data_IF_334687674127
#
_entry.id   IF_334687674127
#
_cell.length_a   1.000
_cell.length_b   1.000
_cell.length_c   1.000
_cell.angle_alpha   90.00
_cell.angle_beta   90.00
_cell.angle_gamma   90.00
#
_symmetry.space_group_name_H-M   'P 1'
#
loop_
_entity.id
_entity.type
_entity.pdbx_description
1 polymer ?
#
# COMPACT_ATOMS: atom_id res chain seq x y z
N UNK A 1 54.02 14.28 -16.47
CA UNK A 1 52.96 13.71 -15.55
C UNK A 1 51.49 13.36 -16.01
N UNK A 2 51.58 12.09 -16.10
CA UNK A 2 49.75 11.90 -16.68
C UNK A 2 49.13 11.66 -15.19
N UNK A 3 47.94 13.03 -16.02
CA UNK A 3 46.51 13.23 -15.28
C UNK A 3 45.72 12.02 -15.19
N UNK A 4 45.58 11.68 -13.65
CA UNK A 4 44.67 10.16 -13.66
C UNK A 4 43.33 10.75 -13.97
N UNK A 5 42.25 9.72 -14.93
CA UNK A 5 41.00 9.60 -15.41
C UNK A 5 40.00 10.09 -13.81
N UNK A 6 39.64 10.54 -13.81
CA UNK A 6 38.02 10.83 -12.18
C UNK A 6 37.46 9.65 -12.55
N UNK A 7 37.60 8.72 -12.04
CA UNK A 7 36.79 7.91 -11.67
C UNK A 7 36.09 8.19 -10.45
N UNK A 8 34.70 8.98 -9.92
CA UNK A 8 33.77 8.69 -9.51
C UNK A 8 33.08 10.12 -9.41
N UNK A 9 32.61 10.26 -10.90
CA UNK A 9 31.21 11.03 -11.20
C UNK A 9 30.36 9.97 -11.03
N UNK A 10 29.28 9.64 -9.42
CA UNK A 10 28.20 9.15 -8.96
C UNK A 10 27.35 9.86 -9.79
N UNK A 11 26.10 8.96 -10.76
CA UNK A 11 25.70 9.93 -11.67
C UNK A 11 24.48 10.07 -10.18
N UNK A 12 24.30 11.43 -9.53
CA UNK A 12 23.27 11.49 -8.69
C UNK A 12 21.85 11.47 -9.70
N UNK A 13 21.27 10.30 -10.10
CA UNK A 13 19.93 10.63 -10.82
C UNK A 13 18.87 11.51 -10.21
N UNK A 14 18.44 12.58 -10.45
CA UNK A 14 16.92 12.85 -9.46
C UNK A 14 15.64 12.22 -9.47
N UNK A 15 15.13 12.77 -8.38
CA UNK A 15 13.82 11.51 -7.88
C UNK A 15 13.13 11.33 -9.42
N UNK A 16 12.48 10.21 -10.15
CA UNK A 16 12.20 10.46 -10.74
C UNK A 16 10.18 10.88 -10.46
N UNK A 17 10.04 11.99 -11.14
CA UNK A 17 8.60 12.12 -10.86
C UNK A 17 7.45 10.84 -11.35
N UNK A 18 7.28 10.63 -11.67
CA UNK A 18 6.59 9.08 -11.94
C UNK A 18 6.31 7.88 -10.48
N UNK A 19 7.84 7.98 -9.92
CA UNK A 19 7.73 7.40 -8.90
C UNK A 19 6.92 7.67 -7.50
N UNK A 20 7.47 9.70 -7.28
CA UNK A 20 7.04 9.98 -6.02
C UNK A 20 4.99 10.20 -6.29
N UNK A 21 4.67 10.30 -7.56
CA UNK A 21 3.39 10.15 -7.63
C UNK A 21 2.74 8.98 -7.61
N UNK A 22 3.34 8.20 -8.20
CA UNK A 22 2.48 6.28 -7.29
C UNK A 22 2.83 5.84 -5.73
N UNK A 23 4.16 6.39 -5.35
CA UNK A 23 4.18 5.87 -4.50
C UNK A 23 3.49 6.93 -3.10
N UNK A 24 3.13 8.27 -3.25
CA UNK A 24 2.26 9.15 -2.41
C UNK A 24 0.99 9.64 -3.16
N UNK A 25 0.22 9.25 -3.86
CA UNK A 25 -0.57 9.74 -4.81
C UNK A 25 -1.65 8.10 -4.59
N UNK A 26 -1.18 7.42 -5.75
CA UNK A 26 -1.75 6.22 -6.47
C UNK A 26 -2.23 5.02 -5.38
N UNK A 27 -0.63 4.59 -4.83
CA UNK A 27 -0.70 3.61 -3.64
C UNK A 27 -1.85 4.12 -2.71
N UNK A 28 -0.93 5.37 -1.70
CA UNK A 28 -2.41 5.59 -0.79
C UNK A 28 -3.99 5.44 -0.88
N UNK A 29 -4.05 6.22 -2.04
CA UNK A 29 -5.53 6.34 -2.83
C UNK A 29 -5.91 4.77 -2.53
N UNK A 30 -5.22 3.89 -3.81
CA UNK A 30 -5.56 2.41 -3.89
C UNK A 30 -5.85 1.58 -2.05
N UNK A 31 -4.58 2.22 -1.11
CA UNK A 31 -5.41 1.06 -0.17
C UNK A 31 -6.20 1.88 0.86
N UNK A 32 -6.72 3.25 0.47
CA UNK A 32 -7.79 4.07 1.21
C UNK A 32 -8.83 3.22 0.37
N UNK A 33 -8.82 3.15 -0.73
CA UNK A 33 -10.13 2.10 -1.21
C UNK A 33 -10.95 0.86 -0.55
N UNK A 34 -9.78 -0.01 -0.09
CA UNK A 34 -9.68 -1.15 0.42
C UNK A 34 -10.40 -0.80 2.15
N UNK A 35 -9.82 0.45 3.01
CA UNK A 35 -10.22 1.01 3.86
C UNK A 35 -11.43 0.99 4.11
N UNK A 36 -11.90 1.92 3.08
CA UNK A 36 -13.37 2.35 2.66
C UNK A 36 -14.34 0.99 2.65
N UNK A 37 -13.99 0.36 2.16
CA UNK A 37 -14.54 -0.99 1.68
C UNK A 37 -14.73 -1.68 3.34
N UNK A 38 -13.62 -2.33 3.62
CA UNK A 38 -14.12 -2.45 4.94
C UNK A 38 -14.57 -1.72 5.89
N UNK A 39 -14.62 -0.23 5.85
CA UNK A 39 -15.39 0.46 6.78
C UNK A 39 -17.24 0.30 6.18
N UNK A 40 -17.40 0.40 5.21
CA UNK A 40 -18.58 -0.10 4.84
C UNK A 40 -19.38 -1.24 4.94
N UNK A 41 -18.49 -2.49 4.80
CA UNK A 41 -18.99 -3.57 5.00
C UNK A 41 -19.34 -4.13 6.86
N UNK A 42 -18.04 -3.61 7.52
CA UNK A 42 -18.67 -3.94 8.78
C UNK A 42 -18.38 -4.82 9.60
N UNK A 43 -18.11 -6.18 8.68
CA UNK A 43 -18.49 -7.54 8.87
C UNK A 43 -17.22 -8.41 8.66
N UNK A 44 -16.48 -8.97 9.74
CA UNK A 44 -15.68 -9.47 9.76
C UNK A 44 -15.34 -10.75 9.05
N UNK A 45 -16.60 -11.26 8.75
CA UNK A 45 -16.69 -12.42 7.29
C UNK A 45 -15.86 -11.88 6.09
N UNK A 46 -15.79 -10.56 5.66
CA UNK A 46 -14.87 -10.56 4.36
C UNK A 46 -13.59 -10.44 4.82
N UNK A 47 -13.26 -10.77 6.19
CA UNK A 47 -11.82 -11.44 6.15
C UNK A 47 -11.54 -12.56 5.21
N UNK A 48 -10.39 -12.31 4.40
CA UNK A 48 -9.36 -13.71 4.05
C UNK A 48 -10.05 -14.84 4.87
N UNK A 49 -9.94 -16.03 4.67
CA UNK A 49 -11.03 -17.57 5.47
C UNK A 49 -9.83 -17.95 5.85
N UNK A 50 -8.51 -17.77 5.51
CA UNK A 50 -7.55 -18.28 6.49
C UNK A 50 -7.13 -17.57 7.69
N UNK A 51 -7.02 -16.02 7.24
CA UNK A 51 -6.97 -15.14 8.55
C UNK A 51 -8.05 -15.42 9.74
N UNK A 52 -9.57 -15.34 9.36
CA UNK A 52 -10.79 -15.59 10.33
C UNK A 52 -10.18 -16.78 10.70
N UNK A 53 -9.93 -18.32 10.32
CA UNK A 53 -9.39 -19.74 10.59
C UNK A 53 -8.51 -19.69 11.43
N UNK A 54 -7.30 -18.41 11.63
CA UNK A 54 -6.13 -18.97 12.46
C UNK A 54 -6.86 -17.57 13.27
N UNK A 55 -8.00 -16.78 13.64
CA UNK A 55 -7.86 -15.94 14.70
C UNK A 55 -9.33 -16.80 15.35
N UNK A 56 -9.70 -17.84 15.12
CA UNK A 56 -10.84 -18.78 15.41
C UNK A 56 -9.92 -19.75 16.33
N UNK A 57 -8.96 -20.27 15.26
CA UNK A 57 -8.17 -21.34 16.61
C UNK A 57 -7.64 -20.63 17.78
N UNK A 58 -7.28 -19.59 17.43
CA UNK A 58 -6.35 -18.07 18.39
C UNK A 58 -7.18 -17.90 19.68
N UNK A 59 -8.31 -17.86 19.52
CA UNK A 59 -9.71 -17.22 20.15
C UNK A 59 -9.47 -15.61 20.30
N UNK A 60 -8.90 -15.24 19.41
CA UNK A 60 -9.26 -13.64 18.75
C UNK A 60 -10.31 -13.18 17.93
N UNK A 61 -11.04 -12.05 19.12
CA UNK A 61 -12.08 -11.63 18.35
C UNK A 61 -12.13 -11.04 17.05
N UNK A 62 -12.87 -11.43 16.09
CA UNK A 62 -12.57 -11.15 14.55
C UNK A 62 -12.56 -9.51 14.11
N UNK A 63 -13.68 -8.71 14.96
CA UNK A 63 -14.16 -7.44 15.06
C UNK A 63 -12.56 -7.07 15.01
N UNK A 64 -11.91 -7.21 16.54
CA UNK A 64 -11.36 -6.73 17.27
C UNK A 64 -9.80 -6.79 16.09
N UNK A 65 -9.38 -7.85 15.03
CA UNK A 65 -8.99 -8.04 14.35
C UNK A 65 -8.81 -6.93 13.01
N UNK A 66 -10.41 -6.80 12.48
CA UNK A 66 -10.68 -6.21 11.70
C UNK A 66 -10.40 -4.88 11.76
N UNK A 67 -10.39 -4.43 12.97
CA UNK A 67 -10.03 -3.12 13.59
C UNK A 67 -8.32 -2.76 13.80
N UNK A 68 -7.74 -3.67 13.68
CA UNK A 68 -6.35 -3.96 13.83
C UNK A 68 -5.96 -3.64 12.43
N UNK A 69 -6.02 -4.06 11.44
CA UNK A 69 -5.81 -4.53 9.85
C UNK A 69 -6.32 -2.90 9.57
N UNK A 70 -7.61 -2.50 9.28
CA UNK A 70 -7.60 -1.09 9.12
C UNK A 70 -6.86 -0.16 9.45
N UNK A 71 -6.66 0.06 11.05
CA UNK A 71 -5.64 0.56 11.73
C UNK A 71 -4.31 0.80 11.14
N UNK A 72 -3.56 -0.28 10.68
CA UNK A 72 -2.61 -0.62 9.78
C UNK A 72 -2.34 0.56 8.42
N UNK A 73 -3.51 -0.54 8.10
CA UNK A 73 -3.65 0.89 6.46
C UNK A 73 -3.62 1.97 6.61
N UNK A 74 -4.82 2.49 7.60
CA UNK A 74 -4.76 4.17 7.75
C UNK A 74 -2.88 4.62 8.13
N UNK A 75 -2.31 4.11 9.30
CA UNK A 75 -0.95 3.83 9.09
C UNK A 75 -0.26 4.11 8.50
N UNK A 76 -0.34 3.38 7.49
CA UNK A 76 0.46 3.29 6.66
C UNK A 76 0.11 4.02 5.27
N UNK A 77 -0.98 4.29 5.03
CA UNK A 77 -1.48 5.78 4.53
C UNK A 77 -0.50 7.05 4.58
N UNK A 78 -1.01 7.39 6.05
CA UNK A 78 0.16 8.39 6.82
C UNK A 78 1.38 8.50 6.77
N UNK A 79 2.36 7.33 7.04
CA UNK A 79 3.21 6.92 6.58
C UNK A 79 3.57 7.26 5.32
N UNK A 80 2.88 7.02 4.11
CA UNK A 80 3.47 7.50 2.52
C UNK A 80 3.11 8.83 2.67
N UNK A 81 2.27 9.68 3.01
CA UNK A 81 1.65 10.91 2.73
C UNK A 81 2.75 11.76 3.46
N UNK A 82 2.91 11.26 4.95
CA UNK A 82 3.98 12.39 5.41
C UNK A 82 5.38 11.74 6.09
N UNK A 83 6.21 11.01 5.41
CA UNK A 83 7.40 10.74 5.30
C UNK A 83 7.92 10.21 4.21
N UNK A 84 7.92 11.31 3.66
CA UNK A 84 8.92 10.77 2.19
C UNK A 84 9.90 9.68 1.97
N UNK A 85 10.64 9.63 3.17
CA UNK A 85 12.01 8.68 3.36
C UNK A 85 11.29 6.85 3.09
N UNK A 86 9.98 6.87 4.48
CA UNK A 86 9.71 5.91 4.24
C UNK A 86 8.26 5.47 3.17
N UNK A 87 7.53 6.38 2.73
CA UNK A 87 6.77 6.28 1.62
C UNK A 87 7.23 4.65 0.73
N UNK A 88 8.09 4.56 -0.47
CA UNK A 88 9.03 3.50 -1.03
C UNK A 88 8.58 2.57 -0.34
N UNK A 89 9.53 2.17 0.67
CA UNK A 89 9.30 0.91 1.69
C UNK A 89 7.76 0.53 1.90
N UNK A 90 7.03 1.27 2.73
CA UNK A 90 6.20 1.27 3.00
C UNK A 90 5.22 0.74 1.71
N UNK A 91 5.07 1.12 0.57
CA UNK A 91 4.29 0.89 -0.81
C UNK A 91 5.10 -0.33 -0.96
N UNK A 92 5.78 -1.02 -0.87
CA UNK A 92 6.74 -2.33 -0.95
C UNK A 92 6.34 -3.02 -0.03
N UNK A 93 6.10 -2.72 1.16
CA UNK A 93 5.97 -3.65 1.96
C UNK A 93 4.30 -3.99 2.28
N UNK A 94 2.69 -3.16 2.09
CA UNK A 94 1.97 -3.30 2.21
C UNK A 94 1.34 -4.00 0.86
N UNK A 95 1.42 -3.77 -0.26
CA UNK A 95 1.27 -4.44 -1.98
C UNK A 95 2.12 -5.34 -1.63
N UNK A 96 2.99 -5.90 -1.06
CA UNK A 96 3.50 -7.03 -0.74
C UNK A 96 2.62 -8.08 0.31
N UNK A 97 2.01 -7.22 1.46
CA UNK A 97 1.65 -8.29 1.69
C UNK A 97 -0.28 -8.94 1.12
N UNK A 98 -0.44 -7.72 0.52
CA UNK A 98 -1.66 -7.83 0.07
C UNK A 98 -2.06 -9.12 -1.07
N UNK A 99 -0.41 -9.03 -1.53
CA UNK A 99 -0.25 -10.38 -2.78
C UNK A 99 0.05 -11.21 -2.08
N UNK A 100 0.77 -11.31 -0.85
CA UNK A 100 0.83 -12.58 -0.38
C UNK A 100 -0.06 -13.21 -0.14
N UNK A 101 -1.08 -12.23 0.74
CA UNK A 101 -2.75 -12.64 1.00
C UNK A 101 -3.95 -13.38 0.02
N UNK A 102 -3.67 -12.47 -0.78
CA UNK A 102 -4.21 -13.17 -2.06
C UNK A 102 -4.17 -13.85 -2.51
N UNK A 103 -2.33 -14.60 -2.79
CA UNK A 103 -1.86 -15.57 -3.17
C UNK A 103 -2.21 -16.64 -2.39
N UNK A 104 -2.30 -16.46 -0.82
CA UNK A 104 -2.50 -17.56 -0.16
C UNK A 104 -4.07 -17.92 -0.52
N UNK A 105 -4.88 -17.27 0.34
CA UNK A 105 -6.37 -17.27 -0.54
C UNK A 105 -6.55 -17.92 -1.69
N UNK A 106 -6.08 -17.86 -3.23
CA UNK A 106 -6.57 -18.30 -3.91
C UNK A 106 -5.75 -19.82 -3.91
N UNK A 107 -4.92 -20.39 -3.35
CA UNK A 107 -4.71 -21.35 -3.22
C UNK A 107 -5.23 -22.07 -2.09
N UNK A 108 -6.42 -21.95 -1.53
CA UNK A 108 -7.22 -22.87 -1.02
C UNK A 108 -8.76 -22.76 -1.75
N UNK A 109 -8.74 -21.69 -2.63
CA UNK A 109 -9.85 -22.18 -4.00
C UNK A 109 -10.75 -20.90 -3.17
N UNK A 110 -10.51 -20.21 -2.37
CA UNK A 110 -11.76 -18.91 -2.42
C UNK A 110 -11.81 -18.10 -3.78
N UNK A 111 -13.39 -17.90 -3.47
CA UNK A 111 -13.92 -17.19 -5.05
C UNK A 111 -14.35 -15.89 -4.78
N UNK A 112 -13.89 -15.51 -3.23
CA UNK A 112 -13.49 -13.99 -3.07
C UNK A 112 -12.65 -13.27 -1.90
N UNK A 113 -11.66 -12.42 -2.09
CA UNK A 113 -10.31 -12.22 -1.44
C UNK A 113 -10.79 -11.79 -0.28
N UNK A 114 -12.07 -11.03 0.20
CA UNK A 114 -12.55 -10.43 1.34
C UNK A 114 -11.86 -8.85 1.15
N UNK A 115 -10.70 -8.74 0.92
CA UNK A 115 -9.59 -7.50 1.21
C UNK A 115 -10.26 -6.20 0.70
N UNK A 116 -11.26 -6.24 -0.46
CA UNK A 116 -12.06 -5.10 -0.91
C UNK A 116 -13.97 -5.30 -0.16
N UNK A 117 -14.11 -6.27 0.80
CA UNK A 117 -15.64 -6.41 1.30
C UNK A 117 -16.59 -6.89 0.05
N UNK A 118 -17.30 -6.80 0.84
CA UNK A 118 -18.30 -8.17 -0.20
C UNK A 118 -19.03 -8.16 -1.32
N UNK A 119 -18.40 -6.91 -2.18
CA UNK A 119 -18.22 -6.51 -3.73
C UNK A 119 -16.96 -6.44 -4.05
N UNK A 120 -15.97 -7.76 -3.84
CA UNK A 120 -15.00 -8.06 -3.95
C UNK A 120 -14.64 -8.39 -5.67
N UNK A 121 -14.10 -7.58 -6.48
CA UNK A 121 -13.80 -8.36 -7.93
C UNK A 121 -13.37 -9.89 -7.93
N UNK A 122 -12.94 -10.43 -8.83
CA UNK A 122 -12.47 -11.81 -8.90
C UNK A 122 -11.25 -11.49 -8.36
N UNK A 123 -10.41 -12.81 -7.76
CA UNK A 123 -9.03 -13.04 -6.72
C UNK A 123 -8.17 -12.52 -7.76
N UNK A 124 -8.30 -12.91 -9.15
CA UNK A 124 -6.97 -12.78 -10.24
C UNK A 124 -6.80 -11.71 -10.50
N UNK A 125 -8.15 -10.57 -10.64
CA UNK A 125 -8.03 -9.54 -11.19
C UNK A 125 -7.53 -8.67 -10.16
N UNK A 126 -7.72 -8.82 -9.03
CA UNK A 126 -7.51 -8.21 -8.02
C UNK A 126 -5.89 -8.30 -7.79
N UNK A 127 -5.19 -9.49 -7.86
CA UNK A 127 -4.12 -9.68 -7.59
C UNK A 127 -2.68 -9.20 -8.93
N UNK A 128 -3.58 -8.77 -10.17
CA UNK A 128 -3.18 -8.14 -11.04
C UNK A 128 -3.10 -6.95 -10.88
N UNK A 129 -4.11 -6.33 -10.20
CA UNK A 129 -3.40 -4.67 -9.93
C UNK A 129 -2.48 -4.08 -8.78
N UNK A 130 -2.67 -5.32 -7.71
CA UNK A 130 -2.31 -5.40 -6.31
C UNK A 130 -0.28 -5.45 -7.27
N UNK A 131 -0.34 -6.69 -8.04
CA UNK A 131 0.87 -7.28 -8.73
C UNK A 131 1.66 -5.82 -9.83
N UNK A 132 0.87 -4.69 -10.17
CA UNK A 132 1.32 -4.45 -11.33
C UNK A 132 1.41 -2.99 -10.08
N UNK A 133 0.63 -2.49 -8.74
CA UNK A 133 1.22 -1.51 -8.61
C UNK A 133 2.45 -1.81 -7.82
N UNK A 134 3.01 -2.81 -7.37
CA UNK A 134 4.00 -3.71 -6.75
C UNK A 134 4.93 -3.44 -7.83
N UNK A 135 4.88 -3.87 -8.91
CA UNK A 135 6.15 -4.23 -9.77
C UNK A 135 6.70 -2.27 -9.97
N UNK A 136 5.66 -1.72 -10.54
CA UNK A 136 5.83 -0.39 -10.97
C UNK A 136 6.74 0.40 -9.49
N UNK A 137 6.09 0.13 -8.24
CA UNK A 137 7.01 0.48 -7.20
C UNK A 137 8.34 0.17 -7.51
N UNK A 138 8.43 -1.27 -7.61
CA UNK A 138 9.98 -1.92 -8.13
C UNK A 138 10.71 -1.67 -8.66
N UNK A 139 10.23 -1.32 -10.02
CA UNK A 139 10.55 -0.58 -11.47
C UNK A 139 11.14 0.87 -11.42
N UNK A 140 10.39 1.56 -10.65
CA UNK A 140 10.32 3.38 -10.45
C UNK A 140 11.87 3.18 -9.34
N UNK A 141 12.99 3.80 -9.39
CA UNK A 141 14.00 3.50 -8.68
C UNK A 141 14.26 4.48 -7.31
N UNK A 142 15.44 4.41 -7.42
CA UNK A 142 15.56 4.89 -4.98
C UNK A 142 14.90 5.26 -4.59
N UNK A 143 14.94 5.51 -3.09
CA UNK A 143 13.65 6.42 -2.54
C UNK A 143 13.99 8.03 -2.55
N UNK A 144 12.64 8.38 -2.83
CA UNK A 144 12.62 9.56 -2.40
C UNK A 144 13.53 11.03 -2.03
N UNK A 145 14.51 11.78 -2.61
CA UNK A 145 14.77 12.93 -2.07
C UNK A 145 13.30 13.90 -1.46
N UNK A 146 13.06 14.24 -0.51
CA UNK A 146 11.82 15.07 -0.85
C UNK A 146 12.73 16.73 -1.49
N UNK A 147 11.72 17.22 -2.22
CA UNK A 147 12.48 18.39 -2.92
C UNK A 147 12.44 19.30 -1.64
N UNK A 148 13.70 20.13 -1.54
CA UNK A 148 13.44 21.10 -0.78
C UNK A 148 12.44 22.26 -0.94
N UNK A 149 11.30 22.35 -0.38
CA UNK A 149 10.76 23.67 -0.29
C UNK A 149 9.32 23.67 -0.83
N UNK A 150 8.67 22.37 -1.11
CA UNK A 150 7.16 22.54 -1.70
C UNK A 150 6.60 22.30 -0.58
N UNK A 151 5.59 23.00 0.77
CA UNK A 151 4.71 22.41 1.38
C UNK A 151 3.51 22.31 0.23
N UNK A 152 2.54 20.79 -0.23
CA UNK A 152 1.79 21.16 -1.03
C UNK A 152 0.61 21.13 -0.28
N UNK A 153 -0.15 22.38 0.17
CA UNK A 153 -1.21 22.97 1.01
C UNK A 153 -2.15 22.64 0.84
N UNK A 154 -2.77 21.81 -0.60
CA UNK A 154 -3.31 21.47 -1.46
C UNK A 154 -3.95 20.21 -0.47
N UNK A 155 -3.30 18.83 -0.06
CA UNK A 155 -3.29 17.64 -0.12
C UNK A 155 -4.24 17.96 1.30
N UNK A 156 -3.79 18.42 2.16
CA UNK A 156 -4.17 18.55 3.90
C UNK A 156 -5.61 19.21 3.72
N UNK A 157 -6.11 19.64 2.78
CA UNK A 157 -7.92 20.43 2.30
C UNK A 157 -8.16 18.98 2.06
N UNK A 158 -7.81 18.29 0.90
CA UNK A 158 -8.52 17.02 0.37
C UNK A 158 -8.61 16.11 1.49
N UNK A 159 -7.89 15.87 2.75
CA UNK A 159 -8.17 14.89 3.52
C UNK A 159 -9.08 14.78 4.48
N UNK A 160 -9.07 16.73 4.94
CA UNK A 160 -9.95 17.35 5.97
C UNK A 160 -11.33 17.21 5.09
N UNK A 161 -11.67 17.40 4.05
CA UNK A 161 -13.21 17.13 2.99
C UNK A 161 -13.73 15.94 3.03
N UNK A 162 -12.98 14.51 3.12
CA UNK A 162 -12.93 13.63 3.19
C UNK A 162 -14.09 13.15 4.73
N UNK A 163 -13.13 13.96 5.85
CA UNK A 163 -13.34 13.69 7.13
C UNK A 163 -14.64 14.32 8.12
N UNK A 164 -14.87 15.03 7.06
CA UNK A 164 -16.54 16.02 7.52
C UNK A 164 -17.57 15.89 7.01
#
# INVERSE_FOLDING_TARGET
>A
MPDTPDMTAATVRPASMPGYVLCRIVIPLWILTGVVFKLVSLTPKTLPKNIVDIALESDIDLFFLLFVLVALEIVAIGTMLFIARLAKPMAIWMMSCFCAILIWEMSTGADSCGCLGSVSPPPWLMLTIDGLLLLGVLITGRPFRSPAGSPVPGLIAAAIAIAA
#
